data_IF_772843015243
#
_entry.id   IF_772843015243
#
_cell.length_a   1.000
_cell.length_b   1.000
_cell.length_c   1.000
_cell.angle_alpha   90.00
_cell.angle_beta   90.00
_cell.angle_gamma   90.00
#
_symmetry.space_group_name_H-M   'P 1'
#
loop_
_entity.id
_entity.type
_entity.pdbx_description
1 polymer ?
#
# COMPACT_ATOMS: atom_id res chain seq x y z
N UNK A 1 0.98 4.96 -32.16
CA UNK A 1 1.40 5.89 -30.68
C UNK A 1 2.30 4.89 -30.10
N UNK A 2 3.73 5.59 -30.08
CA UNK A 2 4.65 4.95 -29.55
C UNK A 2 5.12 4.32 -27.92
N UNK A 3 4.75 3.25 -27.38
CA UNK A 3 4.50 2.43 -26.47
C UNK A 3 5.53 3.06 -25.48
N UNK A 4 6.91 3.63 -25.68
CA UNK A 4 7.99 4.01 -25.30
C UNK A 4 7.24 5.34 -24.04
N UNK A 5 6.76 6.23 -25.16
CA UNK A 5 6.40 7.69 -24.25
C UNK A 5 5.29 6.99 -23.31
N UNK A 6 4.68 6.20 -23.37
CA UNK A 6 3.59 5.86 -22.15
C UNK A 6 4.22 5.52 -21.17
N UNK A 7 5.88 4.22 -21.69
CA UNK A 7 6.37 3.86 -20.18
C UNK A 7 7.22 4.85 -19.42
N UNK A 8 7.52 6.03 -20.30
CA UNK A 8 8.12 7.07 -19.83
C UNK A 8 7.68 7.98 -18.82
N UNK A 9 6.73 8.40 -19.55
CA UNK A 9 5.63 9.08 -18.81
C UNK A 9 5.24 8.49 -17.29
N UNK A 10 4.60 7.03 -17.54
CA UNK A 10 4.33 6.57 -16.10
C UNK A 10 5.37 6.49 -15.00
N UNK A 11 6.83 5.93 -15.84
CA UNK A 11 7.69 5.81 -14.68
C UNK A 11 8.36 7.78 -14.41
N UNK A 12 8.13 8.27 -14.49
CA UNK A 12 8.46 9.76 -14.40
C UNK A 12 7.32 9.78 -13.35
N UNK A 13 6.02 9.74 -13.10
CA UNK A 13 4.75 10.24 -12.46
C UNK A 13 5.07 9.73 -11.34
N UNK A 14 5.70 8.09 -11.69
CA UNK A 14 5.96 7.26 -10.41
C UNK A 14 6.86 7.86 -9.46
N UNK A 15 8.08 8.18 -10.19
CA UNK A 15 8.88 8.82 -9.62
C UNK A 15 8.94 10.01 -8.71
N UNK A 16 8.27 10.87 -9.53
CA UNK A 16 7.70 12.44 -8.97
C UNK A 16 7.10 11.89 -7.31
N UNK A 17 5.78 11.30 -7.97
CA UNK A 17 5.14 10.91 -6.51
C UNK A 17 5.84 9.84 -5.54
N UNK A 18 6.50 9.16 -5.71
CA UNK A 18 7.38 8.51 -4.72
C UNK A 18 8.13 9.22 -4.00
N UNK A 19 8.97 10.50 -4.92
CA UNK A 19 10.00 11.19 -4.14
C UNK A 19 8.88 12.58 -3.01
N UNK A 20 8.12 13.04 -3.63
CA UNK A 20 7.22 13.94 -3.08
C UNK A 20 6.61 13.51 -1.58
N UNK A 21 6.03 12.16 -1.85
CA UNK A 21 5.56 11.09 -0.48
C UNK A 21 6.42 10.84 0.42
N UNK A 22 8.09 10.70 0.01
CA UNK A 22 8.80 10.28 0.80
C UNK A 22 9.38 11.69 1.58
N UNK A 23 9.44 12.94 0.89
CA UNK A 23 10.31 14.21 1.66
C UNK A 23 8.74 14.46 2.34
N UNK A 24 7.34 14.23 1.75
CA UNK A 24 6.50 15.12 3.23
C UNK A 24 6.59 13.56 3.84
N UNK A 25 6.48 12.59 4.05
CA UNK A 25 7.00 11.65 5.30
C UNK A 25 8.03 11.84 6.12
N UNK A 26 9.31 11.93 5.09
CA UNK A 26 10.52 12.78 5.97
C UNK A 26 10.56 13.65 6.59
N UNK A 27 9.87 14.55 6.23
CA UNK A 27 8.97 16.02 6.92
C UNK A 27 8.55 15.98 8.66
N UNK A 28 7.54 15.00 8.10
CA UNK A 28 6.45 14.51 9.19
C UNK A 28 6.93 13.79 10.22
N UNK A 29 7.89 12.93 9.87
CA UNK A 29 8.51 12.36 10.99
C UNK A 29 9.96 13.22 11.50
N UNK A 30 10.72 13.98 10.88
CA UNK A 30 11.52 14.94 11.36
C UNK A 30 11.02 15.94 12.46
N UNK A 31 10.02 16.57 12.03
CA UNK A 31 9.12 17.45 12.76
C UNK A 31 7.77 17.07 13.53
N UNK A 32 8.19 15.94 13.86
CA UNK A 32 7.23 14.91 14.78
C UNK A 32 5.45 15.53 14.77
N UNK A 33 5.02 15.37 13.16
CA UNK A 33 3.76 16.14 13.22
C UNK A 33 2.56 15.15 13.66
N UNK A 34 2.90 13.93 13.85
CA UNK A 34 2.33 13.18 14.75
C UNK A 34 1.26 13.41 15.89
N UNK A 35 2.54 13.96 16.93
CA UNK A 35 2.51 14.30 18.12
C UNK A 35 1.57 15.93 18.07
N UNK A 36 2.08 16.61 17.23
CA UNK A 36 1.34 18.02 17.15
C UNK A 36 0.10 17.92 16.77
N UNK A 37 -0.57 16.81 15.68
CA UNK A 37 -1.89 16.79 15.73
C UNK A 37 -2.56 15.65 16.42
N UNK A 38 -2.14 14.89 16.94
CA UNK A 38 -2.23 13.98 18.08
C UNK A 38 -2.37 13.84 19.58
N UNK A 39 -2.12 14.92 20.07
CA UNK A 39 -2.07 14.98 21.29
C UNK A 39 -2.52 14.69 22.28
N UNK A 40 -3.60 13.80 22.06
CA UNK A 40 -4.39 13.31 23.08
C UNK A 40 -3.63 11.99 23.73
N UNK A 41 -3.30 12.06 25.12
CA UNK A 41 -2.98 10.60 26.15
C UNK A 41 -4.12 9.41 26.33
N UNK A 42 -4.87 9.03 25.55
CA UNK A 42 -6.10 8.63 25.95
C UNK A 42 -6.93 8.92 26.06
N UNK A 43 -8.01 8.09 26.03
CA UNK A 43 -9.65 8.43 25.61
C UNK A 43 -10.34 7.23 25.65
N UNK A 44 -11.57 7.19 24.77
CA UNK A 44 -12.33 5.93 24.34
C UNK A 44 -11.94 5.36 23.03
N UNK A 45 -12.04 3.99 23.14
CA UNK A 45 -11.37 3.34 21.96
C UNK A 45 -11.35 3.70 20.72
N UNK A 46 -12.82 4.51 20.36
CA UNK A 46 -12.85 5.27 18.40
C UNK A 46 -11.97 6.31 18.78
N UNK A 47 -11.51 7.74 19.64
CA UNK A 47 -10.82 8.42 19.14
C UNK A 47 -9.24 7.51 18.67
N UNK A 48 -8.88 6.65 19.04
CA UNK A 48 -7.77 6.11 18.25
C UNK A 48 -8.15 5.25 17.34
N UNK A 49 -9.54 5.02 16.70
CA UNK A 49 -9.37 4.29 15.06
C UNK A 49 -9.69 5.63 14.75
N UNK A 50 -9.91 6.81 15.28
CA UNK A 50 -10.59 8.11 14.38
C UNK A 50 -9.24 8.87 13.91
N UNK A 51 -7.56 8.51 14.97
CA UNK A 51 -6.94 9.23 14.34
C UNK A 51 -6.13 8.36 13.28
N UNK A 52 -5.93 7.20 13.80
CA UNK A 52 -6.00 6.20 12.48
C UNK A 52 -6.42 6.36 10.78
N UNK A 53 -7.51 6.68 11.05
CA UNK A 53 -8.75 6.66 10.15
C UNK A 53 -7.86 7.90 9.39
N UNK A 54 -8.16 9.33 9.90
CA UNK A 54 -7.75 11.09 9.89
C UNK A 54 -6.66 10.74 8.92
N UNK A 55 -5.72 9.86 9.71
CA UNK A 55 -4.31 9.55 8.78
C UNK A 55 -4.31 8.89 7.46
N UNK A 56 -4.96 7.88 7.55
CA UNK A 56 -5.21 7.21 6.03
C UNK A 56 -5.91 8.01 5.33
N UNK A 57 -7.14 8.66 5.33
CA UNK A 57 -7.60 9.41 4.61
C UNK A 57 -7.54 10.91 3.79
N UNK A 58 -6.19 11.45 4.86
CA UNK A 58 -4.67 12.32 4.37
C UNK A 58 -4.28 11.68 3.40
N UNK A 59 -3.53 10.96 3.80
CA UNK A 59 -2.29 10.02 3.04
C UNK A 59 -3.58 9.38 1.98
N UNK A 60 -4.56 8.89 1.46
CA UNK A 60 -5.47 8.87 0.30
C UNK A 60 -5.85 9.91 -0.38
N UNK A 61 -6.51 11.08 0.33
CA UNK A 61 -6.66 12.59 -0.67
C UNK A 61 -5.07 12.67 -1.00
N UNK A 62 -4.16 12.66 -0.46
CA UNK A 62 -2.83 13.39 -0.91
C UNK A 62 -2.45 12.49 -2.14
N UNK A 63 -2.82 11.05 -2.45
CA UNK A 63 -2.85 10.12 -3.23
C UNK A 63 -3.37 10.05 -4.37
N UNK A 64 -4.49 10.59 -4.52
CA UNK A 64 -5.60 10.74 -5.17
C UNK A 64 -5.51 11.76 -6.86
N UNK A 65 -4.83 12.28 -7.16
CA UNK A 65 -4.53 13.09 -8.21
C UNK A 65 -3.73 12.20 -8.84
N UNK A 66 -3.02 11.32 -8.15
CA UNK A 66 -1.82 10.37 -8.77
C UNK A 66 -2.77 9.42 -9.03
N UNK A 67 -3.27 8.44 -8.16
CA UNK A 67 -4.32 7.25 -9.06
C UNK A 67 -5.02 7.85 -9.87
N UNK A 68 -5.47 9.22 -10.36
CA UNK A 68 -6.21 9.16 -11.15
C UNK A 68 -5.65 9.48 -12.54
N UNK A 69 -4.96 10.12 -12.26
CA UNK A 69 -3.32 10.02 -13.53
C UNK A 69 -3.04 9.37 -14.22
N UNK A 70 -2.79 8.26 -13.40
CA UNK A 70 -2.29 6.94 -13.25
C UNK A 70 -3.00 6.25 -14.89
N UNK A 71 -3.98 5.53 -13.19
CA UNK A 71 -5.10 4.46 -13.34
C UNK A 71 -5.86 4.98 -14.30
N UNK A 72 -6.24 6.23 -14.60
CA UNK A 72 -7.24 6.73 -15.76
C UNK A 72 -6.80 7.36 -17.02
N UNK A 73 -6.03 8.36 -16.87
CA UNK A 73 -5.82 9.63 -17.42
C UNK A 73 -4.48 8.84 -18.46
N UNK A 74 -3.70 8.76 -18.18
CA UNK A 74 -2.53 8.14 -18.71
C UNK A 74 -2.85 7.22 -19.69
N UNK A 75 -3.33 6.11 -19.30
CA UNK A 75 -3.96 4.74 -20.11
C UNK A 75 -5.31 5.50 -21.41
N UNK A 76 -6.08 6.17 -20.67
CA UNK A 76 -6.45 6.72 -21.86
C UNK A 76 -5.83 7.54 -23.47
N UNK A 77 -5.60 8.62 -22.76
CA UNK A 77 -4.04 9.13 -23.12
C UNK A 77 -3.21 8.63 -24.78
N UNK A 78 -3.37 7.54 -23.92
CA UNK A 78 -2.38 6.28 -25.06
C UNK A 78 -3.28 5.26 -25.55
N UNK A 79 -4.76 5.44 -25.59
CA UNK A 79 -5.29 4.55 -26.21
C UNK A 79 -5.20 2.61 -25.76
N UNK A 80 -4.85 2.70 -24.45
CA UNK A 80 -4.66 1.43 -24.05
C UNK A 80 -5.79 1.19 -23.63
N UNK A 81 -6.44 0.99 -22.40
CA UNK A 81 -7.76 0.54 -21.42
C UNK A 81 -7.93 1.78 -21.27
N UNK A 82 -8.87 2.29 -21.82
CA UNK A 82 -9.89 3.46 -20.84
C UNK A 82 -11.34 3.11 -20.79
N UNK A 83 -11.39 2.17 -18.96
CA UNK A 83 -12.24 1.88 -18.76
C UNK A 83 -13.78 3.51 -18.32
N UNK A 84 -14.19 3.13 -18.34
CA UNK A 84 -15.86 3.96 -18.34
C UNK A 84 -15.15 4.54 -16.78
N UNK A 85 -15.45 6.24 -16.39
CA UNK A 85 -15.06 6.49 -15.39
C UNK A 85 -15.28 6.15 -14.16
N UNK A 86 -17.04 6.00 -14.25
CA UNK A 86 -17.70 5.44 -12.97
C UNK A 86 -16.54 4.36 -12.49
N UNK A 87 -17.09 2.92 -13.45
CA UNK A 87 -15.85 1.89 -13.26
C UNK A 87 -15.33 1.62 -12.67
N UNK A 88 -13.79 2.87 -13.38
CA UNK A 88 -12.71 3.05 -12.77
C UNK A 88 -12.94 3.33 -11.37
N UNK A 89 -13.77 4.46 -10.72
CA UNK A 89 -13.74 4.67 -9.39
C UNK A 89 -14.48 4.33 -8.34
N UNK A 90 -15.62 3.02 -9.00
CA UNK A 90 -16.00 2.03 -8.06
C UNK A 90 -14.80 0.46 -7.68
N UNK A 91 -13.75 0.73 -8.58
CA UNK A 91 -13.20 -0.33 -8.12
C UNK A 91 -11.54 0.33 -7.40
N UNK A 92 -11.28 1.30 -7.88
CA UNK A 92 -10.49 2.30 -7.40
C UNK A 92 -10.94 2.65 -5.47
N UNK A 93 -12.12 2.94 -5.27
CA UNK A 93 -13.02 3.00 -4.11
C UNK A 93 -13.12 1.58 -3.22
N UNK A 94 -13.15 0.34 -3.65
CA UNK A 94 -13.04 -0.72 -3.60
C UNK A 94 -11.76 -1.17 -3.16
N UNK A 95 -10.32 -0.81 -3.75
CA UNK A 95 -9.59 -1.30 -3.57
C UNK A 95 -8.83 0.03 -1.90
N UNK A 96 -8.93 1.20 -1.96
CA UNK A 96 -8.85 1.78 -0.93
C UNK A 96 -10.01 1.17 0.47
N UNK A 97 -11.11 0.97 0.25
CA UNK A 97 -11.64 0.55 1.39
C UNK A 97 -11.19 -0.70 1.58
N UNK A 98 -10.42 -1.78 1.34
CA UNK A 98 -9.87 -2.81 1.53
C UNK A 98 -8.78 -2.61 2.51
N UNK A 99 -7.62 -1.72 1.65
CA UNK A 99 -6.49 -1.14 2.28
C UNK A 99 -7.11 -0.48 3.18
N UNK A 100 -7.88 0.40 3.70
CA UNK A 100 -8.10 1.34 4.73
C UNK A 100 -8.50 0.21 6.06
N UNK A 101 -9.37 -0.30 5.84
CA UNK A 101 -9.85 -1.82 6.64
C UNK A 101 -8.16 -2.37 6.82
N UNK A 102 -7.63 -3.12 6.34
CA UNK A 102 -6.29 -3.74 6.62
C UNK A 102 -5.03 -2.66 7.71
N UNK A 103 -5.16 -1.22 6.73
CA UNK A 103 -4.00 -0.56 8.03
C UNK A 103 -4.83 -0.22 8.99
N UNK A 104 -5.68 -0.07 8.88
CA UNK A 104 -6.63 0.88 10.74
C UNK A 104 -6.70 -0.42 11.59
N UNK A 105 -7.10 -1.75 11.18
CA UNK A 105 -6.79 -2.98 12.08
C UNK A 105 -5.51 -3.19 12.41
N UNK A 106 -4.21 -3.36 11.68
CA UNK A 106 -3.59 -3.53 12.06
C UNK A 106 -2.97 -2.67 12.79
N UNK A 107 -2.84 -1.49 12.79
CA UNK A 107 -2.36 -0.16 14.10
C UNK A 107 -3.06 -0.37 15.31
N UNK A 108 -4.18 -0.53 15.32
CA UNK A 108 -5.26 -0.43 16.30
C UNK A 108 -4.64 -2.04 17.13
N UNK A 109 -4.25 -3.17 16.34
CA UNK A 109 -3.76 -4.51 16.68
C UNK A 109 -2.30 -3.99 17.45
N UNK A 110 -1.48 -3.82 17.02
CA UNK A 110 -0.13 -2.78 16.97
C UNK A 110 -0.49 -2.08 18.50
N UNK A 111 -1.47 -1.58 18.73
CA UNK A 111 -1.32 -0.12 19.52
C UNK A 111 -1.47 -0.65 21.14
N UNK A 112 -3.29 -1.63 20.97
CA UNK A 112 -3.61 -2.72 21.85
C UNK A 112 -2.46 -3.57 22.44
N UNK A 113 -1.56 -3.83 21.46
CA UNK A 113 -0.57 -5.51 22.08
C UNK A 113 0.61 -4.31 22.82
N UNK A 114 0.97 -3.32 22.20
CA UNK A 114 2.14 -1.81 22.58
C UNK A 114 1.57 -1.38 23.76
N UNK A 115 0.70 -1.70 24.04
CA UNK A 115 -0.15 -0.68 25.61
C UNK A 115 0.33 -1.66 26.55
N UNK A 116 -0.08 -3.21 26.37
CA UNK A 116 0.09 -4.34 27.01
C UNK A 116 1.34 -5.04 27.46
N UNK A 117 2.35 -5.33 26.45
CA UNK A 117 3.72 -5.45 26.08
C UNK A 117 4.76 -4.85 25.64
N UNK A 118 4.49 -3.37 24.99
CA UNK A 118 5.54 -2.75 25.15
C UNK A 118 5.83 -3.42 22.97
N UNK A 119 7.06 -2.75 23.47
CA UNK A 119 7.69 -2.69 21.60
C UNK A 119 7.52 -4.21 20.98
N UNK A 120 7.78 -5.17 21.94
CA UNK A 120 7.73 -6.96 21.27
C UNK A 120 6.35 -6.95 21.28
N UNK A 121 5.16 -6.54 21.73
CA UNK A 121 3.64 -6.99 22.11
C UNK A 121 3.48 -5.87 20.43
N UNK A 122 3.79 -5.20 20.38
CA UNK A 122 3.62 -4.06 18.91
C UNK A 122 4.02 -5.03 17.91
N UNK A 123 5.17 -5.59 17.54
CA UNK A 123 5.61 -6.37 16.82
C UNK A 123 5.47 -7.82 16.62
N UNK A 124 5.21 -8.30 18.25
CA UNK A 124 4.11 -9.22 17.39
C UNK A 124 2.89 -9.33 16.94
N UNK A 125 2.34 -8.36 16.89
CA UNK A 125 0.99 -7.86 16.37
C UNK A 125 1.03 -8.01 15.19
N UNK A 126 2.13 -6.82 14.55
CA UNK A 126 3.02 -6.85 13.25
C UNK A 126 2.83 -7.88 12.63
N UNK A 127 3.83 -8.84 13.50
CA UNK A 127 4.19 -10.01 12.54
C UNK A 127 2.78 -11.06 12.18
N UNK A 128 1.78 -11.33 13.26
CA UNK A 128 0.82 -11.89 12.86
C UNK A 128 0.09 -10.92 11.86
N UNK A 129 -0.62 -9.95 11.85
CA UNK A 129 -0.83 -9.06 10.86
C UNK A 129 0.01 -9.38 9.32
N UNK A 130 1.33 -9.38 8.96
CA UNK A 130 1.63 -9.59 8.00
C UNK A 130 1.60 -11.07 7.67
N UNK A 131 1.70 -12.13 8.46
CA UNK A 131 1.52 -13.04 8.22
C UNK A 131 -0.42 -13.29 7.63
N UNK A 132 -0.55 -12.78 8.07
CA UNK A 132 -2.73 -12.87 7.46
C UNK A 132 -2.60 -12.43 6.69
N UNK A 133 -2.03 -11.22 6.38
CA UNK A 133 -2.43 -10.51 4.61
C UNK A 133 -1.54 -11.42 3.88
N UNK A 134 -0.38 -12.04 4.24
CA UNK A 134 -0.03 -13.07 3.13
C UNK A 134 -1.10 -14.44 3.00
N UNK A 135 -1.70 -14.82 4.11
CA UNK A 135 -2.59 -15.90 4.29
C UNK A 135 -3.76 -15.71 3.53
N UNK A 136 -4.64 -14.13 3.30
CA UNK A 136 -5.69 -13.89 3.16
C UNK A 136 -5.65 -13.11 1.58
N UNK A 137 -4.53 -13.11 1.25
CA UNK A 137 -3.97 -12.89 -0.16
C UNK A 137 -5.20 -13.12 -1.44
N UNK A 138 -5.37 -14.13 -1.27
CA UNK A 138 -6.45 -15.08 -2.34
C UNK A 138 -7.57 -14.45 -2.34
N UNK A 139 -8.02 -13.99 -1.19
CA UNK A 139 -9.37 -13.57 -0.61
C UNK A 139 -9.58 -12.12 -0.93
N UNK A 140 -8.21 -11.24 -0.65
CA UNK A 140 -8.55 -9.62 -0.65
C UNK A 140 -8.69 -10.08 -2.85
N UNK A 141 -7.78 -10.68 -3.28
CA UNK A 141 -7.45 -10.60 -4.88
C UNK A 141 -8.84 -11.01 -5.03
N UNK A 142 -9.76 -11.75 -4.72
CA UNK A 142 -10.99 -12.31 -5.41
C UNK A 142 -12.03 -10.93 -5.00
N UNK A 143 -11.80 -10.90 -3.71
CA UNK A 143 -12.85 -9.36 -3.59
C UNK A 143 -12.03 -7.87 -4.73
N UNK A 144 -10.94 -7.81 -5.06
CA UNK A 144 -10.82 -6.73 -5.68
C UNK A 144 -11.08 -7.38 -7.44
N UNK A 145 -11.65 -8.31 -7.78
CA UNK A 145 -12.17 -8.87 -8.75
C UNK A 145 -10.89 -9.74 -9.63
N UNK A 146 -9.66 -10.38 -8.57
CA UNK A 146 -8.79 -11.76 -9.44
C UNK A 146 -9.04 -12.66 -9.38
N UNK A 147 -9.51 -13.52 -9.80
CA UNK A 147 -9.83 -14.90 -9.15
C UNK A 147 -8.79 -15.69 -9.11
N UNK A 148 -7.13 -15.65 -10.26
CA UNK A 148 -6.50 -16.56 -10.14
C UNK A 148 -5.16 -16.38 -9.11
N UNK A 149 -5.27 -15.66 -7.95
CA UNK A 149 -4.38 -14.84 -7.15
C UNK A 149 -3.71 -16.59 -6.01
N UNK A 150 -2.85 -16.89 -6.39
CA UNK A 150 -1.83 -18.51 -5.75
C UNK A 150 -1.73 -17.56 -4.26
N UNK A 151 -1.37 -18.59 -3.41
CA UNK A 151 -0.55 -18.27 -2.26
C UNK A 151 0.99 -17.88 -2.70
N UNK A 152 1.72 -16.93 -1.97
CA UNK A 152 2.79 -16.94 -2.14
C UNK A 152 4.42 -17.68 -1.77
N UNK A 153 4.65 -18.17 -2.60
CA UNK A 153 6.02 -19.03 -1.73
C UNK A 153 6.95 -18.72 -0.37
N UNK A 154 7.39 -19.17 -0.07
CA UNK A 154 8.14 -18.65 1.26
C UNK A 154 9.27 -17.37 0.85
N UNK A 155 9.92 -17.85 0.18
CA UNK A 155 11.10 -17.56 -0.83
C UNK A 155 10.74 -16.23 -1.25
N UNK A 156 9.45 -15.85 -1.51
CA UNK A 156 9.52 -14.22 -2.46
C UNK A 156 8.87 -13.63 -1.28
N UNK A 157 7.97 -13.78 -0.29
CA UNK A 157 7.36 -13.03 0.92
C UNK A 157 8.38 -12.64 2.24
N UNK A 158 9.42 -13.54 2.25
CA UNK A 158 10.01 -13.96 3.60
C UNK A 158 11.27 -12.48 4.32
N UNK A 159 11.90 -12.48 2.60
CA UNK A 159 12.54 -11.34 2.75
C UNK A 159 12.17 -9.72 3.10
N UNK A 160 10.73 -9.64 2.00
CA UNK A 160 9.95 -8.54 2.71
C UNK A 160 9.42 -8.49 4.31
N UNK A 161 9.13 -9.10 4.67
CA UNK A 161 8.48 -9.94 6.02
C UNK A 161 9.81 -9.50 7.39
N UNK A 162 10.73 -9.86 6.86
CA UNK A 162 12.19 -9.73 8.27
C UNK A 162 12.54 -8.22 7.92
N UNK A 163 12.57 -7.68 6.64
CA UNK A 163 13.27 -6.14 6.51
C UNK A 163 11.91 -5.26 6.90
N UNK A 164 10.49 -5.62 7.00
CA UNK A 164 9.47 -4.89 7.58
C UNK A 164 9.66 -4.81 8.78
N UNK A 165 9.88 -6.26 10.01
CA UNK A 165 10.11 -5.95 10.95
C UNK A 165 11.27 -5.64 11.66
N UNK A 166 12.28 -5.90 11.10
CA UNK A 166 13.48 -5.03 11.41
C UNK A 166 13.68 -3.52 11.38
N UNK A 167 12.73 -3.03 10.44
CA UNK A 167 12.46 -1.65 10.53
C UNK A 167 11.78 -1.27 11.47
N UNK A 168 10.65 -1.55 11.62
CA UNK A 168 10.01 -1.11 12.94
C UNK A 168 10.22 -1.68 14.31
N UNK A 169 11.16 -2.89 14.36
CA UNK A 169 11.83 -3.14 15.54
C UNK A 169 13.07 -1.91 15.67
N UNK A 170 13.72 -1.43 15.25
CA UNK A 170 14.46 0.33 14.61
C UNK A 170 13.95 1.09 15.40
N UNK A 171 12.63 1.09 14.62
CA UNK A 171 11.74 2.72 14.83
C UNK A 171 11.37 2.76 16.55
N UNK A 172 11.13 1.43 16.71
CA UNK A 172 10.13 0.82 18.30
C UNK A 172 11.53 1.54 19.24
N UNK A 173 12.80 1.35 19.28
CA UNK A 173 13.85 1.47 20.01
C UNK A 173 14.09 3.10 20.03
N UNK A 174 13.62 3.86 19.33
CA UNK A 174 13.92 5.41 19.44
C UNK A 174 13.26 6.23 20.45
N UNK A 175 13.44 6.76 21.09
CA UNK A 175 12.71 7.52 22.36
C UNK A 175 11.63 8.53 21.97
N UNK A 176 11.09 8.87 20.91
CA UNK A 176 10.24 9.52 20.29
C UNK A 176 9.13 8.69 19.67
N UNK A 177 9.89 6.87 19.44
CA UNK A 177 8.67 6.24 18.54
C UNK A 177 8.35 5.30 19.88
N UNK A 178 7.02 4.58 19.49
CA UNK A 178 6.83 3.46 20.47
C UNK A 178 5.68 3.21 20.12
N UNK A 179 4.96 2.16 21.11
CA UNK A 179 3.56 1.82 20.88
C UNK A 179 2.19 2.40 22.10
N UNK A 180 3.01 2.71 23.41
CA UNK A 180 1.95 3.44 23.94
C UNK A 180 1.08 4.21 24.01
N UNK A 181 1.26 4.81 23.02
CA UNK A 181 0.50 5.86 22.29
C UNK A 181 0.04 5.86 21.07
N UNK A 182 -1.09 6.71 20.47
CA UNK A 182 -1.35 6.79 18.96
C UNK A 182 -0.06 7.59 18.21
N UNK A 183 0.41 9.06 18.89
CA UNK A 183 1.17 9.65 18.01
C UNK A 183 2.47 9.28 18.05
N UNK A 184 3.01 8.03 18.78
CA UNK A 184 4.70 7.47 19.74
C UNK A 184 4.34 6.43 18.47
N UNK A 185 2.92 5.59 18.31
CA UNK A 185 3.49 4.34 16.90
C UNK A 185 2.57 4.78 15.50
N UNK A 186 2.54 5.92 15.23
CA UNK A 186 2.46 6.74 14.22
C UNK A 186 3.64 6.96 13.99
N UNK A 187 4.20 8.14 14.28
CA UNK A 187 6.02 7.96 14.23
C UNK A 187 6.82 6.84 13.81
N UNK A 188 6.41 5.67 14.38
CA UNK A 188 6.99 4.31 14.13
C UNK A 188 6.97 3.81 13.19
N UNK A 189 5.25 4.26 12.32
CA UNK A 189 4.70 3.52 11.43
C UNK A 189 5.38 4.66 9.97
N UNK A 190 5.41 5.90 10.06
CA UNK A 190 6.21 6.72 8.91
C UNK A 190 7.72 6.63 8.82
N UNK A 191 8.41 5.99 10.05
CA UNK A 191 9.97 5.77 9.87
C UNK A 191 10.01 4.21 9.18
N UNK A 192 8.91 3.79 9.84
CA UNK A 192 8.83 2.12 9.43
C UNK A 192 8.54 1.98 7.38
N UNK A 193 7.39 3.23 7.08
CA UNK A 193 7.66 3.71 6.27
C UNK A 193 8.79 4.01 5.21
N UNK A 194 9.43 4.91 5.67
CA UNK A 194 10.68 5.35 5.04
C UNK A 194 11.51 3.89 4.33
N UNK A 195 11.75 3.03 5.81
CA UNK A 195 12.66 1.83 6.10
C UNK A 195 12.33 1.18 4.86
N UNK A 196 10.80 0.73 4.52
CA UNK A 196 10.45 0.10 3.71
C UNK A 196 10.40 0.49 1.81
N UNK A 197 10.63 1.57 2.12
CA UNK A 197 10.95 2.70 0.91
C UNK A 197 12.28 2.07 0.02
N UNK A 198 13.55 1.87 1.67
CA UNK A 198 15.11 1.59 1.13
C UNK A 198 15.19 0.19 0.59
N UNK A 199 14.23 -0.68 1.90
CA UNK A 199 14.10 -1.96 1.29
C UNK A 199 13.34 -2.18 0.00
N UNK A 200 12.40 -1.41 -0.45
CA UNK A 200 12.47 -1.67 -2.20
C UNK A 200 13.27 -1.07 -3.16
N UNK A 201 13.64 -0.71 -2.59
CA UNK A 201 15.33 -0.07 -3.73
C UNK A 201 16.24 -1.06 -3.96
N UNK A 202 16.64 -1.82 -2.79
CA UNK A 202 17.74 -2.77 -2.43
C UNK A 202 16.68 -4.06 -2.72
N UNK A 203 16.10 -4.59 -2.75
CA UNK A 203 15.13 -5.89 -2.95
C UNK A 203 14.93 -5.55 -4.32
N UNK A 204 14.27 -4.76 -5.46
CA UNK A 204 13.96 -4.46 -6.64
C UNK A 204 15.30 -4.89 -7.64
N UNK A 205 16.60 -4.72 -7.37
CA UNK A 205 17.21 -4.99 -8.09
C UNK A 205 18.12 -6.25 -8.32
N UNK A 206 17.44 -7.26 -7.36
CA UNK A 206 17.79 -8.83 -7.08
C UNK A 206 16.92 -9.57 -7.41
N UNK A 207 15.84 -8.94 -6.58
CA UNK A 207 14.68 -9.95 -6.32
C UNK A 207 13.19 -8.79 -6.24
N UNK A 208 12.76 -8.61 -8.22
CA UNK A 208 11.58 -7.91 -8.13
C UNK A 208 10.48 -8.30 -6.90
N UNK A 209 10.28 -9.56 -7.20
CA UNK A 209 9.10 -10.13 -6.36
C UNK A 209 8.79 -9.74 -5.32
N UNK A 210 10.05 -10.09 -4.43
CA UNK A 210 10.16 -9.92 -3.05
C UNK A 210 10.15 -8.03 -2.77
N UNK A 211 10.64 -7.42 -3.36
CA UNK A 211 10.53 -5.98 -3.48
C UNK A 211 8.68 -5.78 -3.44
N UNK A 212 7.96 -6.26 -4.10
CA UNK A 212 6.44 -6.01 -4.21
C UNK A 212 5.81 -6.56 -2.94
N UNK A 213 6.25 -7.78 -2.77
CA UNK A 213 6.06 -8.66 -1.49
C UNK A 213 5.88 -7.45 -0.14
N UNK A 214 7.09 -7.28 -0.58
CA UNK A 214 7.44 -6.20 1.19
C UNK A 214 6.62 -4.98 0.62
N UNK A 215 6.15 -4.52 -0.39
CA UNK A 215 5.32 -3.26 -0.57
C UNK A 215 3.79 -3.42 0.11
N UNK A 216 3.70 -4.83 -0.20
CA UNK A 216 2.04 -5.37 0.30
C UNK A 216 2.38 -5.98 1.55
N UNK A 217 3.02 -6.76 2.46
CA UNK A 217 3.37 -6.64 3.67
C UNK A 217 3.67 -5.23 4.36
N UNK A 218 3.54 -4.04 3.98
CA UNK A 218 3.70 -2.83 4.80
C UNK A 218 2.42 -2.58 5.01
N UNK A 219 1.51 -2.99 4.12
CA UNK A 219 0.36 -2.09 4.84
C UNK A 219 -0.47 -2.65 6.54
N UNK A 220 0.47 -3.55 6.64
CA UNK A 220 0.59 -4.14 8.53
C UNK A 220 0.83 -2.90 9.20
N UNK A 221 2.01 -2.21 8.78
CA UNK A 221 2.37 -1.10 9.07
C UNK A 221 2.20 0.32 8.94
N UNK A 222 1.24 0.57 8.66
CA UNK A 222 1.09 2.16 7.14
C UNK A 222 1.57 2.28 6.10
N UNK A 223 2.26 1.14 5.11
CA UNK A 223 3.26 1.10 4.40
C UNK A 223 2.54 2.40 3.01
N UNK A 224 2.87 3.83 3.08
CA UNK A 224 2.70 4.43 2.53
C UNK A 224 3.20 4.70 1.09
N UNK A 225 4.11 3.71 0.95
CA UNK A 225 4.70 3.48 -0.05
C UNK A 225 3.78 2.00 -1.32
N UNK A 226 3.35 1.47 -0.85
CA UNK A 226 2.27 0.32 -1.46
C UNK A 226 1.56 0.90 -2.62
N UNK A 227 1.23 2.24 -2.59
CA UNK A 227 0.64 2.66 -3.77
C UNK A 227 1.82 3.16 -4.91
N UNK A 228 3.00 3.49 -4.70
CA UNK A 228 3.83 3.75 -5.59
C UNK A 228 3.92 2.98 -7.17
N UNK A 229 3.41 1.95 -6.95
CA UNK A 229 3.01 1.42 -8.06
C UNK A 229 1.90 1.70 -9.26
N UNK A 230 2.07 2.80 -9.90
CA UNK A 230 1.17 3.39 -10.30
C UNK A 230 -0.03 3.00 -11.14
N UNK A 231 0.53 1.64 -11.59
CA UNK A 231 -0.64 0.93 -13.33
C UNK A 231 -1.04 -0.37 -12.58
N UNK A 232 -0.44 -0.83 -11.00
CA UNK A 232 -0.89 -1.76 -10.03
C UNK A 232 -1.66 -1.37 -9.47
N UNK A 233 -2.08 -0.23 -9.62
CA UNK A 233 -3.24 0.24 -8.72
C UNK A 233 -4.61 -0.14 -9.08
N UNK A 234 -5.56 -1.02 -8.15
CA UNK A 234 -6.35 -1.88 -8.56
C UNK A 234 -6.35 -3.20 -9.04
N UNK A 235 -5.13 -3.80 -9.28
CA UNK A 235 -4.98 -4.88 -9.47
C UNK A 235 -3.54 -5.20 -8.73
N UNK A 236 -3.94 -5.59 -7.01
CA UNK A 236 -2.69 -6.26 -6.34
C UNK A 236 -2.46 -7.99 -6.38
N UNK A 237 -3.07 -8.49 -7.60
CA UNK A 237 -2.41 -9.44 -8.18
C UNK A 237 -1.33 -9.70 -9.36
N UNK A 238 -1.23 -8.66 -9.67
CA UNK A 238 0.00 -8.52 -10.46
C UNK A 238 1.20 -7.96 -9.75
N UNK A 239 1.10 -7.52 -8.15
CA UNK A 239 1.84 -7.14 -7.23
C UNK A 239 2.68 -8.57 -7.18
N UNK A 240 2.82 -10.15 -7.22
CA UNK A 240 3.53 -10.72 -6.85
C UNK A 240 3.44 -12.66 -7.79
N UNK A 241 2.67 -12.27 -9.31
CA UNK A 241 1.98 -13.08 -9.48
C UNK A 241 1.62 -13.07 -11.05
N UNK A 242 2.36 -12.61 -12.12
CA UNK A 242 1.31 -12.52 -13.38
C UNK A 242 2.43 -11.32 -14.26
N UNK A 243 3.34 -12.15 -14.30
CA UNK A 243 4.66 -11.40 -15.44
C UNK A 243 3.64 -12.61 -16.63
N UNK A 244 2.51 -13.52 -16.80
CA UNK A 244 2.70 -14.34 -17.55
C UNK A 244 1.10 -13.76 -18.26
N UNK A 245 0.45 -12.45 -17.94
CA UNK A 245 -0.59 -11.74 -18.57
C UNK A 245 -0.18 -10.63 -19.58
N UNK A 246 0.96 -10.27 -19.77
CA UNK A 246 1.16 -9.18 -20.71
C UNK A 246 0.89 -9.78 -22.17
N UNK A 247 0.72 -11.39 -22.28
CA UNK A 247 0.23 -12.04 -23.76
C UNK A 247 -1.23 -12.89 -23.39
N UNK A 248 -1.97 -11.85 -22.81
CA UNK A 248 -3.48 -12.32 -23.16
C UNK A 248 -4.08 -11.20 -24.29
N UNK A 249 -4.05 -11.53 -25.16
CA UNK A 249 -4.62 -10.70 -26.79
C UNK A 249 -6.04 -10.00 -26.36
N UNK A 250 -5.82 -8.80 -25.96
CA UNK A 250 -7.03 -7.80 -26.07
C UNK A 250 -8.37 -8.61 -26.93
N UNK A 251 -8.72 -9.66 -26.92
CA UNK A 251 -10.04 -9.90 -27.94
C UNK A 251 -10.93 -10.37 -27.09
N UNK A 252 -10.74 -10.79 -25.75
CA UNK A 252 -11.84 -10.69 -25.09
C UNK A 252 -12.44 -9.62 -24.51
N UNK A 253 -12.00 -8.49 -24.42
CA UNK A 253 -12.69 -7.38 -23.98
C UNK A 253 -13.52 -6.64 -25.62
N UNK A 254 -13.04 -6.89 -26.76
CA UNK A 254 -13.73 -6.38 -27.83
C UNK A 254 -15.19 -7.17 -28.34
N UNK A 255 -15.55 -8.52 -28.15
CA UNK A 255 -16.39 -9.01 -28.47
C UNK A 255 -17.41 -8.66 -26.79
N UNK A 256 -17.44 -7.82 -26.16
CA UNK A 256 -18.59 -7.40 -24.83
C UNK A 256 -18.98 -6.35 -25.84
N UNK A 257 -17.98 -5.31 -26.31
CA UNK A 257 -18.11 -4.16 -26.97
C UNK A 257 -18.77 -4.54 -28.33
N UNK A 258 -18.58 -5.43 -29.09
CA UNK A 258 -18.93 -5.79 -30.20
C UNK A 258 -20.69 -6.32 -30.02
N UNK A 259 -21.18 -6.73 -29.16
CA UNK A 259 -22.65 -7.42 -28.76
C UNK A 259 -23.40 -6.15 -28.13
N UNK A 260 -22.72 -5.01 -27.71
CA UNK A 260 -24.02 -3.84 -27.16
C UNK A 260 -24.23 -2.86 -28.44
N UNK A 261 -23.25 -2.95 -29.69
CA UNK A 261 -23.44 -2.41 -30.81
C UNK A 261 -24.62 -2.63 -31.74
N UNK A 262 -24.87 -3.94 -31.57
CA UNK A 262 -25.25 -4.86 -32.18
C UNK A 262 -26.96 -4.75 -31.45
N UNK A 263 -27.31 -3.80 -30.93
CA UNK A 263 -28.87 -4.00 -30.46
C UNK A 263 -29.53 -2.37 -30.71
#
# INVERSE_FOLDING_TARGET
MDSRSYEDSRRLGAWLWASLLAAGIAMAFVYQLPAAWFPFLGGPWWLEWLAFAVFYMTYATASLPFDIWAGYWLPCRHQRECPLLPVFLGALFRSEAIQFVAMTLSALAMLVAGQRWGAAGALAALAVAQGLLIALRPHVARLLGAADARPLPARIWMPGFIWNLTGMAWMLLRPWCGAASVYQLMEAMLGGSLWSLAGYAVLRVRWRDAALALLYQSWASFGLFSRATAGLMGRPELWAGAVGAADQPAEKNSRAASQISST
#
